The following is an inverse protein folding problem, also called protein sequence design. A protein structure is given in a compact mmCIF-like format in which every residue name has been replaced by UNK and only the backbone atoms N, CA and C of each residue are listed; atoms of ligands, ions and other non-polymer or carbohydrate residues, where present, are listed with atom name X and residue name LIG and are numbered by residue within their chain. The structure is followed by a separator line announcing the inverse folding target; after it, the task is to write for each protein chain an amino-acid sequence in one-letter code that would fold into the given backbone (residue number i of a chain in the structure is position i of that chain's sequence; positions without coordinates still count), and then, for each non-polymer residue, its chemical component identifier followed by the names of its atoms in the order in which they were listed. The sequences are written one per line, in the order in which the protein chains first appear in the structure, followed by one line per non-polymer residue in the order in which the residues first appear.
data_IF_323659239912
#
_entry.id   IF_323659239912
#
_cell.length_a   1.000
_cell.length_b   1.000
_cell.length_c   1.000
_cell.angle_alpha   90.00
_cell.angle_beta   90.00
_cell.angle_gamma   90.00
#
_symmetry.space_group_name_H-M   'P 1'
#
loop_
_entity.id
_entity.type
_entity.pdbx_description
1 polymer ?
#
# COMPACT_ATOMS: atom_id res chain seq x y z
N UNK A 1 -13.46 50.26 -12.10
CA UNK A 1 -13.63 49.07 -10.69
C UNK A 1 -14.76 47.28 -11.30
N UNK A 2 -15.68 47.95 -11.92
CA UNK A 2 -16.40 46.71 -12.64
C UNK A 2 -15.29 46.58 -13.37
N UNK A 3 -14.92 46.89 -14.73
CA UNK A 3 -14.38 46.07 -16.11
C UNK A 3 -13.10 45.10 -15.66
N UNK A 4 -12.81 45.54 -14.34
CA UNK A 4 -11.63 44.72 -13.69
C UNK A 4 -11.68 43.22 -12.88
N UNK A 5 -12.81 43.81 -12.26
CA UNK A 5 -13.26 42.40 -11.58
C UNK A 5 -13.72 41.60 -12.38
N UNK A 6 -14.37 41.65 -14.03
CA UNK A 6 -15.44 41.05 -14.52
C UNK A 6 -13.64 40.45 -15.69
N UNK A 7 -13.25 41.31 -15.79
CA UNK A 7 -11.61 40.58 -16.37
C UNK A 7 -11.06 39.30 -15.78
N UNK A 8 -10.68 39.73 -14.08
CA UNK A 8 -10.21 38.86 -13.70
C UNK A 8 -11.06 37.50 -13.09
N UNK A 9 -12.45 37.63 -13.44
CA UNK A 9 -13.78 36.66 -12.92
C UNK A 9 -13.18 35.99 -14.20
N UNK A 10 -13.40 36.06 -15.28
CA UNK A 10 -12.90 35.41 -16.75
C UNK A 10 -12.09 34.63 -16.93
N UNK A 11 -10.80 35.16 -16.16
CA UNK A 11 -9.18 34.97 -16.36
C UNK A 11 -9.40 33.63 -15.17
N UNK A 12 -9.56 33.67 -14.19
CA UNK A 12 -10.04 32.74 -13.50
C UNK A 12 -10.76 31.82 -13.62
N UNK A 13 -12.33 31.60 -14.25
CA UNK A 13 -12.85 30.79 -14.62
C UNK A 13 -12.01 30.04 -15.81
N UNK A 14 -11.44 31.09 -16.87
CA UNK A 14 -11.20 30.74 -17.87
C UNK A 14 -9.43 29.28 -17.14
N UNK A 15 -9.00 29.61 -16.24
CA UNK A 15 -8.05 29.16 -15.83
C UNK A 15 -8.47 27.87 -15.03
N UNK A 16 -9.45 27.91 -14.12
CA UNK A 16 -10.25 26.92 -13.83
C UNK A 16 -10.73 25.57 -14.61
N UNK A 17 -11.57 25.89 -15.77
CA UNK A 17 -11.72 25.25 -16.89
C UNK A 17 -10.69 24.62 -17.53
N UNK A 18 -9.17 25.07 -17.89
CA UNK A 18 -8.68 24.80 -18.59
C UNK A 18 -7.43 23.75 -17.73
N UNK A 19 -6.96 24.45 -17.19
CA UNK A 19 -6.23 23.50 -15.92
C UNK A 19 -6.71 22.84 -14.49
N UNK A 20 -8.46 23.33 -14.34
CA UNK A 20 -8.83 22.69 -12.95
C UNK A 20 -9.15 21.53 -13.26
N UNK A 21 -10.61 21.42 -14.40
CA UNK A 21 -11.26 20.65 -14.49
C UNK A 21 -10.13 19.97 -14.98
N UNK A 22 -9.54 19.52 -15.98
CA UNK A 22 -8.52 18.58 -16.64
C UNK A 22 -8.20 17.47 -14.97
N UNK A 23 -7.16 18.64 -14.14
CA UNK A 23 -6.57 17.91 -13.39
C UNK A 23 -7.21 17.14 -11.99
N UNK A 24 -8.35 18.10 -12.06
CA UNK A 24 -9.55 16.84 -10.93
C UNK A 24 -10.21 16.07 -11.34
N UNK A 25 -10.23 15.71 -12.84
CA UNK A 25 -10.86 14.34 -13.74
C UNK A 25 -9.85 13.39 -13.54
N UNK A 26 -8.64 14.22 -13.91
CA UNK A 26 -7.14 13.12 -14.06
C UNK A 26 -7.59 12.30 -12.22
N UNK A 27 -7.27 13.20 -11.52
CA UNK A 27 -7.37 12.82 -10.01
C UNK A 27 -8.55 11.95 -9.52
N UNK A 28 -9.29 12.32 -10.07
CA UNK A 28 -10.67 11.38 -9.78
C UNK A 28 -10.59 10.02 -10.63
N UNK A 29 -10.34 9.81 -12.06
CA UNK A 29 -9.77 8.67 -12.63
C UNK A 29 -8.61 7.89 -11.62
N UNK A 30 -7.55 8.59 -11.46
CA UNK A 30 -6.36 8.01 -10.52
C UNK A 30 -6.84 7.06 -9.20
N UNK A 31 -7.80 8.23 -8.55
CA UNK A 31 -8.42 7.57 -7.47
C UNK A 31 -9.67 6.03 -7.61
N UNK A 32 -10.25 6.33 -8.55
CA UNK A 32 -10.98 5.22 -8.93
C UNK A 32 -10.31 4.37 -9.55
N UNK A 33 -8.76 4.08 -10.22
CA UNK A 33 -8.27 2.88 -10.42
C UNK A 33 -7.18 2.60 -9.65
N UNK A 34 -6.52 3.58 -8.69
CA UNK A 34 -5.66 3.36 -7.51
C UNK A 34 -5.94 3.38 -5.92
N UNK A 35 -7.61 3.91 -5.91
CA UNK A 35 -7.92 4.00 -4.22
C UNK A 35 -8.58 2.83 -3.57
N UNK A 36 -8.66 1.37 -4.80
CA UNK A 36 -8.58 -0.06 -4.05
C UNK A 36 -7.42 -0.45 -3.01
N UNK A 37 -8.10 -1.05 -1.96
CA UNK A 37 -7.32 -1.28 -0.74
C UNK A 37 -7.95 -2.36 -0.44
N UNK A 38 -6.81 -3.84 0.49
CA UNK A 38 -7.70 -4.15 1.23
C UNK A 38 -7.20 -4.81 2.33
N UNK A 39 -8.29 -4.52 3.50
CA UNK A 39 -7.78 -4.56 5.05
C UNK A 39 -8.10 -6.10 5.60
N UNK A 40 -7.39 -6.19 6.28
CA UNK A 40 -7.08 -7.40 7.13
C UNK A 40 -7.29 -7.13 7.89
N UNK A 41 -7.05 -8.32 9.11
CA UNK A 41 -7.52 -8.63 10.50
C UNK A 41 -7.01 -8.20 10.94
N UNK A 42 -5.55 -8.35 11.20
CA UNK A 42 -4.28 -7.84 11.54
C UNK A 42 -4.14 -6.62 11.98
N UNK A 43 -5.41 -5.71 10.96
CA UNK A 43 -5.39 -4.47 11.07
C UNK A 43 -4.42 -3.76 10.06
N UNK A 44 -3.65 -4.63 9.30
CA UNK A 44 -2.94 -3.92 8.47
C UNK A 44 -3.72 -3.90 7.00
N UNK A 45 -3.30 -3.09 5.93
CA UNK A 45 -3.84 -2.26 4.40
C UNK A 45 -2.77 -2.81 3.78
N UNK A 46 -3.47 -3.31 2.30
CA UNK A 46 -2.70 -3.59 1.31
C UNK A 46 -2.99 -2.91 0.21
N UNK A 47 -2.12 -1.59 -0.28
CA UNK A 47 -2.68 -1.21 -1.19
C UNK A 47 -2.02 -0.24 -2.36
N UNK A 48 -1.92 0.26 -3.47
CA UNK A 48 -1.07 1.21 -3.82
C UNK A 48 -0.83 2.48 -3.02
N UNK A 49 0.73 2.67 -3.98
CA UNK A 49 1.60 4.09 -3.12
C UNK A 49 1.56 4.66 -4.26
N UNK A 50 0.81 5.63 -3.94
CA UNK A 50 1.01 7.32 -5.47
C UNK A 50 2.39 7.51 -4.98
N UNK A 51 3.91 7.09 -5.60
CA UNK A 51 4.72 7.89 -5.55
C UNK A 51 4.56 8.92 -7.01
N UNK A 52 4.63 9.96 -6.72
CA UNK A 52 5.20 10.76 -7.68
C UNK A 52 6.65 11.24 -7.95
N UNK A 53 7.32 10.30 -8.62
CA UNK A 53 8.84 10.35 -8.97
C UNK A 53 8.95 11.50 -9.84
N UNK A 54 9.64 12.78 -10.21
CA UNK A 54 10.06 13.66 -10.61
C UNK A 54 10.87 13.38 -11.88
N UNK A 55 12.30 12.17 -11.13
CA UNK A 55 13.21 12.06 -11.49
C UNK A 55 13.15 10.75 -13.04
N UNK A 56 11.86 9.94 -12.87
CA UNK A 56 11.57 9.10 -13.75
C UNK A 56 9.92 9.34 -14.10
N UNK A 57 9.56 10.02 -15.55
CA UNK A 57 8.53 10.42 -15.74
C UNK A 57 7.06 9.56 -15.83
N UNK A 58 7.25 8.35 -14.77
CA UNK A 58 6.24 7.18 -14.87
C UNK A 58 5.39 6.98 -13.51
N UNK A 59 4.31 7.14 -13.17
CA UNK A 59 3.45 7.05 -12.39
C UNK A 59 2.93 5.45 -12.59
N UNK A 60 4.58 4.80 -12.00
CA UNK A 60 4.00 2.86 -11.21
C UNK A 60 3.92 3.10 -10.16
N UNK A 61 2.24 3.28 -9.59
CA UNK A 61 1.81 2.81 -8.25
C UNK A 61 2.23 1.54 -8.10
N UNK A 62 2.94 1.35 -6.80
CA UNK A 62 3.29 0.35 -6.28
C UNK A 62 2.35 0.03 -5.10
N UNK A 63 2.46 -1.75 -4.97
CA UNK A 63 1.82 -2.08 -3.76
C UNK A 63 2.47 -2.66 -2.44
N UNK A 64 1.95 -1.74 -1.64
CA UNK A 64 2.43 -1.78 -0.64
C UNK A 64 2.16 -2.04 1.07
N UNK A 65 2.39 -2.73 1.82
CA UNK A 65 1.48 -2.78 3.32
C UNK A 65 1.84 -1.67 4.06
N UNK A 66 1.19 -1.60 4.95
CA UNK A 66 0.54 -0.56 5.94
C UNK A 66 0.26 -0.99 7.15
N UNK A 67 0.94 -0.49 8.13
CA UNK A 67 0.23 -0.39 9.42
C UNK A 67 -1.15 0.10 9.50
N UNK A 68 -1.66 -0.18 10.49
CA UNK A 68 -3.08 0.34 10.78
C UNK A 68 -3.13 1.76 10.76
N UNK A 69 -2.13 2.28 11.15
CA UNK A 69 -1.97 4.26 10.78
C UNK A 69 -1.67 4.63 9.53
N UNK A 70 -1.17 4.09 8.77
CA UNK A 70 -1.16 4.39 7.17
C UNK A 70 0.37 4.16 6.85
N UNK A 71 1.31 3.89 7.90
CA UNK A 71 2.83 3.89 7.18
C UNK A 71 3.07 2.41 6.74
N UNK A 72 3.66 2.59 5.73
CA UNK A 72 4.32 1.76 4.99
C UNK A 72 5.34 0.80 6.12
N UNK A 73 4.97 -0.44 5.59
CA UNK A 73 5.71 -1.54 6.31
C UNK A 73 6.81 -2.28 5.21
N UNK A 74 6.20 -2.50 3.71
CA UNK A 74 6.88 -3.04 3.08
C UNK A 74 6.38 -3.01 1.62
N UNK A 75 7.61 -2.54 0.45
CA UNK A 75 7.29 -2.52 -0.81
C UNK A 75 8.08 -3.69 -1.70
N UNK A 76 7.36 -4.32 -2.46
CA UNK A 76 7.52 -5.67 -3.30
C UNK A 76 8.16 -6.47 -2.37
N UNK A 77 7.39 -6.74 -1.29
CA UNK A 77 7.34 -8.02 -0.31
C UNK A 77 7.42 -9.48 -1.37
N UNK A 78 8.54 -10.46 -1.03
CA UNK A 78 8.40 -11.56 -1.68
C UNK A 78 8.97 -13.09 -0.88
N UNK A 79 9.36 -13.97 -0.50
CA UNK A 79 7.76 -13.97 0.07
C UNK A 79 6.68 -13.48 0.97
N UNK A 80 5.67 -13.02 0.82
CA UNK A 80 4.96 -12.47 1.77
C UNK A 80 3.44 -13.88 2.17
N UNK A 81 3.50 -13.63 3.81
CA UNK A 81 2.56 -14.51 4.39
C UNK A 81 2.40 -13.32 5.51
N UNK A 82 0.39 -13.80 5.95
CA UNK A 82 -0.01 -12.93 6.74
C UNK A 82 -1.08 -13.56 7.27
N UNK A 83 -1.22 -13.30 8.57
CA UNK A 83 -2.28 -14.11 9.42
C UNK A 83 -3.04 -13.11 10.39
N UNK A 84 -3.69 -13.64 11.24
CA UNK A 84 -4.25 -12.85 12.34
C UNK A 84 -3.81 -11.70 12.95
N UNK A 85 -2.56 -12.05 13.16
CA UNK A 85 -1.55 -11.33 14.17
C UNK A 85 -0.45 -11.12 13.46
N UNK A 86 -0.34 -11.02 12.55
CA UNK A 86 0.91 -10.47 11.84
C UNK A 86 1.12 -10.70 10.43
N UNK A 87 2.40 -9.88 9.89
CA UNK A 87 2.59 -10.17 8.28
C UNK A 87 4.19 -10.22 8.60
N UNK A 88 4.51 -11.12 7.64
CA UNK A 88 6.00 -11.82 7.18
C UNK A 88 6.54 -11.77 6.44
N UNK A 89 7.50 -11.99 6.00
CA UNK A 89 8.47 -11.84 4.51
C UNK A 89 9.14 -11.63 4.17
N UNK A 90 9.88 -11.01 2.77
CA UNK A 90 11.27 -10.88 2.54
C UNK A 90 11.18 -9.28 1.71
N UNK A 91 11.30 -7.95 2.25
CA UNK A 91 11.62 -7.00 1.74
C UNK A 91 11.77 -6.18 0.52
N UNK A 92 13.45 -7.06 -0.26
CA UNK A 92 13.85 -7.00 -1.14
C UNK A 92 14.48 -8.26 -2.00
N UNK A 93 14.40 -7.99 -3.21
CA UNK A 93 14.78 -9.32 -4.19
C UNK A 93 16.20 -8.55 -4.69
N UNK A 94 16.94 -9.91 -4.41
CA UNK A 94 17.47 -10.19 -5.50
C UNK A 94 18.44 -11.80 -4.21
N UNK A 95 17.88 -12.73 -5.17
CA UNK A 95 18.36 -14.38 -5.12
C UNK A 95 17.61 -15.39 -4.26
N UNK A 96 17.48 -16.12 -4.47
CA UNK A 96 16.98 -17.63 -4.36
C UNK A 96 16.88 -18.10 -2.57
N UNK A 97 17.69 -16.85 -1.68
CA UNK A 97 17.90 -17.76 -0.76
C UNK A 97 17.81 -16.01 0.43
N UNK A 98 16.19 -15.78 1.08
CA UNK A 98 16.05 -14.73 1.84
C UNK A 98 17.27 -14.58 2.76
N UNK A 99 18.06 -13.53 2.38
CA UNK A 99 19.02 -12.80 3.46
C UNK A 99 18.63 -12.24 4.89
N UNK A 100 18.87 -12.72 5.99
CA UNK A 100 18.03 -12.37 6.97
C UNK A 100 18.27 -10.17 7.13
N UNK A 101 19.08 -9.39 6.19
CA UNK A 101 19.14 -8.48 6.20
C UNK A 101 17.71 -8.03 5.43
N UNK A 102 16.98 -8.67 4.81
CA UNK A 102 15.86 -8.08 4.01
C UNK A 102 14.50 -9.22 4.78
N UNK A 103 14.86 -10.25 5.91
CA UNK A 103 13.23 -11.30 6.50
C UNK A 103 13.18 -10.21 7.26
N UNK A 104 11.50 -10.12 7.43
CA UNK A 104 10.60 -9.10 8.66
C UNK A 104 9.68 -9.95 9.13
N UNK A 105 9.21 -9.54 10.03
CA UNK A 105 7.72 -9.58 10.58
C UNK A 105 7.30 -8.48 11.30
N UNK A 106 5.92 -7.72 11.26
CA UNK A 106 5.25 -7.20 11.56
C UNK A 106 4.42 -7.83 12.59
N UNK A 107 4.30 -7.38 13.72
CA UNK A 107 3.11 -7.21 14.35
C UNK A 107 2.56 -6.04 15.05
N UNK A 108 0.98 -5.92 15.43
CA UNK A 108 0.51 -4.95 16.18
C UNK A 108 1.23 -4.13 17.18
N UNK A 109 1.95 -5.24 18.36
CA UNK A 109 2.29 -5.03 19.41
C UNK A 109 3.85 -4.19 19.58
N UNK A 110 4.67 -5.41 18.41
CA UNK A 110 6.02 -5.00 18.44
C UNK A 110 6.39 -3.88 17.10
N UNK A 111 5.58 -3.68 16.29
CA UNK A 111 5.92 -3.05 14.71
C UNK A 111 6.62 -4.20 14.17
N UNK A 112 7.30 -3.42 13.40
CA UNK A 112 8.29 -3.97 12.27
C UNK A 112 9.90 -4.59 13.08
N UNK A 113 9.82 -5.82 13.02
CA UNK A 113 10.99 -6.51 13.60
C UNK A 113 12.02 -7.15 12.21
N UNK A 114 13.07 -6.73 12.11
CA UNK A 114 14.14 -7.47 10.87
C UNK A 114 14.88 -8.48 11.58
N UNK A 115 15.30 -9.72 11.11
CA UNK A 115 16.12 -10.18 11.23
C UNK A 115 17.30 -10.08 11.94
N UNK A 116 17.92 -9.45 11.03
CA UNK A 116 19.47 -8.65 10.86
C UNK A 116 19.62 -7.69 12.31
N UNK A 117 18.79 -7.40 12.75
CA UNK A 117 18.53 -5.81 13.78
C UNK A 117 18.03 -6.59 15.18
N UNK A 118 17.38 -7.21 15.22
CA UNK A 118 16.34 -8.19 16.46
C UNK A 118 16.16 -9.82 16.15
N UNK A 119 17.31 -10.73 16.04
CA UNK A 119 17.46 -12.18 15.42
C UNK A 119 16.59 -12.74 16.81
N UNK A 120 16.66 -12.34 18.32
CA UNK A 120 16.07 -13.50 19.10
C UNK A 120 14.65 -12.91 19.34
N UNK A 121 14.01 -11.68 19.04
CA UNK A 121 13.14 -11.39 19.18
C UNK A 121 12.34 -11.89 17.79
N UNK A 122 12.98 -11.77 16.18
CA UNK A 122 12.15 -12.23 15.49
C UNK A 122 12.40 -13.51 15.19
N UNK A 123 12.85 -14.40 15.96
CA UNK A 123 13.03 -16.29 16.00
C UNK A 123 11.64 -16.34 17.03
N UNK A 124 11.22 -16.03 18.11
CA UNK A 124 10.22 -16.41 18.77
C UNK A 124 8.60 -15.69 18.77
N UNK A 125 8.86 -14.41 17.40
CA UNK A 125 7.69 -13.82 16.87
C UNK A 125 7.50 -15.17 15.71
N UNK A 126 8.44 -15.67 14.58
CA UNK A 126 8.23 -16.57 14.01
C UNK A 126 7.59 -18.11 14.38
N UNK A 127 7.96 -18.33 15.76
CA UNK A 127 6.87 -19.39 15.99
C UNK A 127 5.62 -19.31 16.59
N UNK A 128 5.63 -18.37 16.76
CA UNK A 128 3.70 -17.70 17.05
C UNK A 128 2.99 -16.67 16.19
N UNK A 129 3.36 -16.98 14.82
CA UNK A 129 2.55 -16.57 13.59
C UNK A 129 1.03 -16.92 13.62
N UNK A 130 0.49 -17.96 14.24
CA UNK A 130 -0.60 -18.60 13.94
C UNK A 130 -0.65 -19.17 12.38
N UNK A 131 -1.45 -20.36 12.65
CA UNK A 131 -1.51 -21.03 11.71
C UNK A 131 -2.70 -20.81 10.47
N UNK A 132 -3.35 -19.94 10.34
CA UNK A 132 -4.25 -19.42 9.60
C UNK A 132 -3.71 -18.66 8.64
N UNK A 133 -3.64 -18.49 7.28
CA UNK A 133 -2.86 -17.90 6.66
C UNK A 133 -4.09 -17.02 5.54
N UNK A 134 -3.98 -15.21 5.55
CA UNK A 134 -4.84 -15.13 4.68
C UNK A 134 -4.11 -14.96 3.18
N UNK A 135 -4.18 -15.36 1.91
CA UNK A 135 -3.74 -15.39 0.62
C UNK A 135 -3.28 -16.98 0.43
N UNK A 136 -1.74 -16.51 -0.13
CA UNK A 136 -1.10 -17.86 -0.54
C UNK A 136 -0.69 -18.55 0.70
N UNK A 137 -0.45 -19.62 0.37
CA UNK A 137 0.24 -21.19 1.31
C UNK A 137 1.47 -20.40 1.71
N UNK A 138 2.15 -21.02 2.93
CA UNK A 138 3.36 -20.48 3.29
C UNK A 138 4.49 -21.33 1.96
N UNK A 139 4.14 -22.07 1.71
CA UNK A 139 5.05 -22.45 1.17
C UNK A 139 4.89 -21.86 -0.71
N UNK A 140 4.24 -21.23 -0.77
CA UNK A 140 3.62 -20.65 -2.28
C UNK A 140 4.54 -19.21 -2.27
N UNK A 141 5.58 -19.02 -3.16
CA UNK A 141 6.22 -17.75 -3.34
C UNK A 141 5.51 -17.25 -4.58
N UNK A 142 4.73 -15.93 -3.75
CA UNK A 142 3.90 -15.25 -4.24
C UNK A 142 4.34 -13.43 -3.90
N UNK A 143 4.34 -12.41 -4.27
CA UNK A 143 4.40 -11.04 -4.39
C UNK A 143 3.05 -10.36 -3.37
N UNK A 144 3.67 -9.26 -2.88
CA UNK A 144 2.43 -8.13 -2.58
C UNK A 144 1.46 -7.75 -3.46
N UNK A 145 2.03 -7.40 -5.30
CA UNK A 145 0.60 -7.77 -5.93
C UNK A 145 0.00 -9.26 -6.12
N UNK A 146 0.49 -9.85 -5.91
CA UNK A 146 -0.59 -11.32 -6.09
C UNK A 146 -1.27 -11.41 -5.26
N UNK A 147 -1.05 -11.03 -3.98
CA UNK A 147 -1.73 -11.29 -2.60
C UNK A 147 -3.19 -10.17 -2.51
N UNK A 148 -2.69 -8.91 -2.89
CA UNK A 148 -3.35 -7.82 -3.06
C UNK A 148 -4.85 -8.24 -4.30
N UNK A 149 -4.43 -8.78 -5.23
CA UNK A 149 -5.23 -9.13 -6.52
C UNK A 149 -6.25 -10.76 -5.77
N UNK A 150 -5.67 -11.56 -5.38
CA UNK A 150 -6.49 -12.43 -5.08
C UNK A 150 -7.31 -12.21 -4.23
N UNK A 151 -7.02 -11.61 -3.22
CA UNK A 151 -7.98 -10.79 -1.60
C UNK A 151 -8.55 -10.25 -1.96
N UNK A 152 -8.76 -9.24 -2.80
CA UNK A 152 -9.90 -8.39 -3.76
C UNK A 152 -10.78 -9.57 -3.98
N UNK A 153 -10.40 -10.76 -5.06
CA UNK A 153 -11.31 -11.35 -5.64
C UNK A 153 -12.61 -12.05 -4.33
N UNK A 154 -11.68 -12.20 -3.22
CA UNK A 154 -12.83 -12.98 -1.94
C UNK A 154 -13.98 -11.35 -1.62
N UNK A 155 -13.99 -10.35 -1.95
CA UNK A 155 -14.75 -9.36 -1.38
C UNK A 155 -15.17 -9.23 -0.24
N UNK A 156 -14.35 -9.88 0.64
CA UNK A 156 -14.26 -10.34 2.24
C UNK A 156 -13.43 -9.00 3.14
N UNK A 157 -12.53 -9.11 2.41
CA UNK A 157 -11.66 -8.20 2.66
C UNK A 157 -11.39 -6.20 2.40
N UNK A 158 -12.62 -5.93 1.11
CA UNK A 158 -12.71 -4.85 0.97
C UNK A 158 -13.23 -4.23 1.87
N UNK A 159 -12.67 -3.03 1.74
CA UNK A 159 -12.89 -1.72 2.87
C UNK A 159 -13.46 -0.30 2.14
N UNK A 160 -13.86 0.27 2.84
CA UNK A 160 -14.74 1.73 1.98
C UNK A 160 -13.36 3.13 2.32
N UNK A 161 -13.08 2.47 3.46
CA UNK A 161 -11.79 3.46 4.45
C UNK A 161 -10.60 2.75 4.40
N UNK A 162 -9.90 3.18 3.53
CA UNK A 162 -8.37 2.73 3.87
C UNK A 162 -7.71 4.11 3.75
N UNK A 163 -6.32 3.78 4.31
CA UNK A 163 -4.99 5.33 3.87
C UNK A 163 -4.92 5.45 2.50
N UNK A 164 -4.90 4.09 1.60
CA UNK A 164 -4.55 4.92 0.22
C UNK A 164 -5.80 5.25 -0.68
N UNK A 165 -6.70 6.19 0.00
CA UNK A 165 -7.92 6.74 -0.49
C UNK A 165 -7.30 8.23 -0.90
N UNK A 166 -7.02 7.98 -1.84
CA UNK A 166 -6.47 9.99 -3.17
C UNK A 166 -7.47 10.89 -2.84
N UNK A 167 -8.60 10.35 -2.86
CA UNK A 167 -10.10 11.36 -2.62
C UNK A 167 -10.91 10.68 -1.90
N UNK A 168 -10.98 11.28 -0.85
CA UNK A 168 -11.96 11.19 -0.04
C UNK A 168 -13.31 11.73 -0.06
N UNK A 169 -14.68 11.39 0.41
CA UNK A 169 -15.83 12.61 0.57
C UNK A 169 -15.82 12.33 1.42
#
# INVERSE_FOLDING_TARGET
MHKILVALLTISLGLLSLVGIPVFTLAGLYSLKFGDCVRLPNGTEIGYEAYIDFSRPYFKPVIVIREPDGRAIGQEVFPIHITEKAVFGSAWIKYENASPDFQFIWTQETGVVKEIEKPDLYHTLSQDLGETYFGASKDMNVNTLWIFNQLKKQGRFISDQCYTKLFTW
#
